data_IF_259163194548
#
_entry.id   IF_259163194548
#
_cell.length_a   1.000
_cell.length_b   1.000
_cell.length_c   1.000
_cell.angle_alpha   90.00
_cell.angle_beta   90.00
_cell.angle_gamma   90.00
#
_symmetry.space_group_name_H-M   'P 1'
#
loop_
_entity.id
_entity.type
_entity.pdbx_description
1 polymer ?
#
# COMPACT_ATOMS: atom_id res chain seq x y z
N UNK A 1 -18.05 -10.79 18.00
CA UNK A 1 -17.69 -10.87 16.90
C UNK A 1 -16.53 -11.38 16.44
N UNK A 2 -15.10 -11.06 17.31
CA UNK A 2 -13.75 -11.00 17.21
C UNK A 2 -13.17 -11.78 17.91
N UNK A 3 -13.25 -13.45 18.34
CA UNK A 3 -12.56 -13.94 19.08
C UNK A 3 -11.85 -15.28 18.80
N UNK A 4 -12.34 -15.86 17.92
CA UNK A 4 -11.17 -16.90 16.97
C UNK A 4 -9.85 -17.24 16.69
N UNK A 5 -9.19 -16.11 17.03
CA UNK A 5 -7.78 -16.27 17.04
C UNK A 5 -7.48 -16.58 18.60
N UNK A 6 -8.38 -15.88 19.30
CA UNK A 6 -7.79 -16.04 20.84
C UNK A 6 -7.55 -17.22 21.54
N UNK A 7 -8.43 -18.45 20.53
CA UNK A 7 -8.36 -19.74 21.07
C UNK A 7 -7.37 -20.30 21.26
N UNK A 8 -6.60 -20.27 20.01
CA UNK A 8 -5.54 -20.74 19.30
C UNK A 8 -3.86 -20.44 20.41
N UNK A 9 -3.99 -19.24 20.95
CA UNK A 9 -3.01 -18.34 21.84
C UNK A 9 -2.41 -19.39 22.52
N UNK A 10 -3.54 -20.11 23.69
CA UNK A 10 -3.15 -21.28 24.82
C UNK A 10 -2.57 -22.49 24.52
N UNK A 11 -2.35 -23.01 23.19
CA UNK A 11 -2.02 -24.22 22.69
C UNK A 11 -0.57 -23.93 22.27
N UNK A 12 0.09 -22.85 21.96
CA UNK A 12 1.48 -22.95 21.12
C UNK A 12 2.39 -21.30 21.97
N UNK A 13 2.44 -21.12 22.77
CA UNK A 13 3.51 -19.78 23.33
C UNK A 13 3.99 -19.13 22.52
N UNK A 14 4.25 -19.14 21.11
CA UNK A 14 4.91 -18.60 20.16
C UNK A 14 3.48 -17.36 19.81
N UNK A 15 2.48 -18.02 19.77
CA UNK A 15 0.89 -16.87 18.97
C UNK A 15 1.14 -15.94 20.44
N UNK A 16 1.33 -16.00 21.26
CA UNK A 16 1.39 -14.96 22.34
C UNK A 16 1.71 -13.59 21.95
N UNK A 17 2.55 -13.48 20.72
CA UNK A 17 3.35 -12.04 20.56
C UNK A 17 1.99 -11.82 19.73
N UNK A 18 1.38 -12.52 19.21
CA UNK A 18 0.14 -11.46 18.34
C UNK A 18 -1.11 -10.98 19.67
N UNK A 19 -1.10 -11.38 20.55
CA UNK A 19 -1.87 -10.16 21.56
C UNK A 19 -1.03 -8.72 21.88
N UNK A 20 -0.03 -8.59 21.26
CA UNK A 20 0.84 -7.17 21.29
C UNK A 20 0.29 -6.97 19.94
N UNK A 21 -0.64 -5.50 20.12
CA UNK A 21 -1.07 -4.85 19.12
C UNK A 21 0.13 -4.18 18.12
N UNK A 22 1.29 -3.72 18.82
CA UNK A 22 2.50 -3.72 18.35
C UNK A 22 3.11 -4.51 17.32
N UNK A 23 3.01 -5.80 18.12
CA UNK A 23 3.64 -6.75 16.90
C UNK A 23 2.67 -7.11 15.20
N UNK A 24 1.33 -6.86 16.30
CA UNK A 24 0.57 -6.85 15.15
C UNK A 24 0.23 -5.91 13.81
N UNK A 25 0.71 -4.50 14.37
CA UNK A 25 0.62 -3.36 13.61
C UNK A 25 1.93 -3.59 13.08
N UNK A 26 3.03 -3.92 13.10
CA UNK A 26 4.12 -3.96 12.90
C UNK A 26 4.44 -5.26 11.49
N UNK A 27 3.66 -6.24 11.93
CA UNK A 27 3.50 -7.32 10.84
C UNK A 27 2.78 -6.61 9.49
N UNK A 28 1.23 -5.97 10.06
CA UNK A 28 0.66 -5.17 9.31
C UNK A 28 1.55 -3.92 8.06
N UNK A 29 2.30 -3.29 8.93
CA UNK A 29 2.84 -2.77 7.76
C UNK A 29 3.71 -3.26 6.94
N UNK A 30 4.64 -4.26 7.34
CA UNK A 30 5.31 -5.22 6.68
C UNK A 30 4.70 -5.98 5.39
N UNK A 31 3.53 -6.54 6.11
CA UNK A 31 3.03 -7.15 4.64
C UNK A 31 2.10 -6.08 3.43
N UNK A 32 1.89 -5.07 4.42
CA UNK A 32 0.92 -4.18 3.29
C UNK A 32 2.30 -3.27 2.02
N UNK A 33 3.47 -3.23 2.90
CA UNK A 33 4.56 -2.44 2.25
C UNK A 33 5.10 -3.82 0.93
N UNK A 34 5.17 -5.31 1.33
CA UNK A 34 5.39 -5.82 0.38
C UNK A 34 4.63 -6.04 -0.49
N UNK A 35 2.97 -6.01 -0.29
CA UNK A 35 1.83 -6.14 -1.19
C UNK A 35 2.10 -5.13 -2.03
N UNK A 36 2.19 -3.56 -1.60
CA UNK A 36 2.84 -2.51 -2.75
C UNK A 36 3.59 -2.55 -3.44
N UNK A 37 4.79 -3.36 -3.13
CA UNK A 37 5.72 -3.17 -3.65
C UNK A 37 5.96 -4.16 -4.98
N UNK A 38 5.06 -5.23 -4.59
CA UNK A 38 5.13 -5.95 -5.46
C UNK A 38 3.70 -5.53 -6.82
N UNK A 39 2.81 -5.59 -5.89
CA UNK A 39 1.25 -5.09 -6.76
C UNK A 39 1.53 -3.88 -7.56
N UNK A 40 2.33 -2.75 -6.83
CA UNK A 40 2.44 -1.30 -7.28
C UNK A 40 2.72 -0.78 -8.41
N UNK A 41 3.24 -1.39 -9.33
CA UNK A 41 3.53 -1.03 -10.60
C UNK A 41 2.33 -1.48 -11.66
N UNK A 42 2.03 -2.83 -11.29
CA UNK A 42 0.91 -3.13 -12.45
C UNK A 42 -0.44 -2.28 -12.02
N UNK A 43 -0.76 -2.22 -10.98
CA UNK A 43 -1.56 -0.98 -10.10
C UNK A 43 -1.49 0.07 -11.20
N UNK A 44 -0.14 0.67 -10.94
CA UNK A 44 -0.27 2.41 -11.67
C UNK A 44 -0.22 1.89 -13.24
N UNK A 45 0.58 0.73 -13.83
CA UNK A 45 0.27 0.97 -15.32
C UNK A 45 -1.19 0.91 -15.67
N UNK A 46 -1.87 0.10 -14.91
CA UNK A 46 -3.59 -0.35 -14.89
C UNK A 46 -3.74 0.79 -14.94
N UNK A 47 -3.94 2.09 -14.49
CA UNK A 47 -4.11 3.25 -13.85
C UNK A 47 -3.97 4.43 -15.10
N UNK A 48 -2.54 4.50 -15.01
CA UNK A 48 -1.73 5.42 -16.56
C UNK A 48 -2.84 5.10 -17.77
N UNK A 49 -3.11 3.75 -18.14
CA UNK A 49 -3.77 3.28 -19.65
C UNK A 49 -4.84 3.77 -19.06
N UNK A 50 -5.72 3.71 -18.09
CA UNK A 50 -7.16 4.04 -17.88
C UNK A 50 -7.64 5.56 -17.78
N UNK A 51 -6.93 6.62 -17.10
CA UNK A 51 -6.43 7.33 -17.15
C UNK A 51 -6.21 8.17 -18.70
N UNK A 52 -5.10 7.40 -19.49
CA UNK A 52 -4.85 8.38 -20.50
C UNK A 52 -3.48 8.68 -20.29
N UNK A 53 -2.91 10.08 -20.96
CA UNK A 53 -2.29 11.18 -20.64
C UNK A 53 -1.97 12.40 -19.74
N UNK A 54 -2.75 11.81 -18.09
CA UNK A 54 -3.07 12.57 -17.26
C UNK A 54 -3.51 13.80 -17.75
N UNK A 55 -4.12 14.37 -16.44
CA UNK A 55 -4.89 16.10 -16.57
C UNK A 55 -4.12 16.87 -17.79
N UNK A 56 -4.73 17.20 -18.99
CA UNK A 56 -4.14 18.41 -19.69
C UNK A 56 -3.70 19.10 -19.24
N UNK A 57 -2.32 19.85 -19.11
CA UNK A 57 -1.47 20.74 -18.46
C UNK A 57 -2.46 21.68 -19.12
N UNK A 58 -3.18 22.58 -18.58
CA UNK A 58 -3.19 23.80 -18.34
C UNK A 58 -2.45 25.15 -19.30
N UNK A 59 -2.50 25.34 -20.43
CA UNK A 59 -2.05 26.12 -21.42
C UNK A 59 -1.33 27.27 -20.11
N UNK A 60 -2.05 27.81 -19.46
CA UNK A 60 -2.11 29.05 -18.55
C UNK A 60 -0.63 28.82 -17.70
N UNK A 61 0.23 28.04 -17.48
CA UNK A 61 0.96 27.53 -16.47
C UNK A 61 2.47 27.79 -16.98
N UNK A 62 3.56 28.55 -16.30
CA UNK A 62 4.82 28.82 -16.54
C UNK A 62 5.49 27.35 -17.34
N UNK A 63 6.36 28.11 -18.09
CA UNK A 63 7.02 27.19 -19.09
C UNK A 63 7.84 26.03 -18.41
N UNK A 64 8.43 26.31 -17.04
CA UNK A 64 9.01 25.87 -16.06
C UNK A 64 8.48 24.25 -15.33
N UNK A 65 7.23 24.21 -15.40
CA UNK A 65 6.06 23.35 -14.52
C UNK A 65 6.27 22.31 -16.17
N UNK A 66 6.21 22.55 -17.53
CA UNK A 66 6.14 21.12 -17.98
C UNK A 66 7.28 20.04 -18.41
N UNK A 67 8.58 20.64 -17.88
CA UNK A 67 9.31 19.78 -17.78
C UNK A 67 9.47 18.51 -16.83
N UNK A 68 8.02 18.60 -15.98
CA UNK A 68 8.04 17.30 -15.19
C UNK A 68 6.81 16.01 -15.58
N UNK A 69 6.66 16.87 -17.27
CA UNK A 69 5.23 16.18 -17.53
C UNK A 69 5.91 14.52 -18.15
N UNK A 70 6.74 14.22 -18.27
CA UNK A 70 7.98 12.97 -18.49
C UNK A 70 8.41 11.93 -17.86
N UNK A 71 8.49 13.03 -16.38
CA UNK A 71 9.25 12.16 -15.39
C UNK A 71 8.24 11.58 -13.96
#
# INVERSE_FOLDING_TARGET
>A
MFTLLVDFADKVSVFNVFRYITFRTGGALITSALIVFIFGPTIINSLRLRQGKGQPIRADGPQTHFKKAGT
#
